data_IF_669861740859
#
_entry.id   IF_669861740859
#
_cell.length_a   1.000
_cell.length_b   1.000
_cell.length_c   1.000
_cell.angle_alpha   90.00
_cell.angle_beta   90.00
_cell.angle_gamma   90.00
#
_symmetry.space_group_name_H-M   'P 1'
#
loop_
_entity.id
_entity.type
_entity.pdbx_description
1 polymer ?
#
# COMPACT_ATOMS: atom_id res chain seq x y z
N UNK A 1 -1.06 21.35 11.55
CA UNK A 1 -1.36 20.40 10.59
C UNK A 1 -0.57 19.04 10.43
N UNK A 2 -0.58 18.07 10.55
CA UNK A 2 0.42 16.99 10.22
C UNK A 2 0.87 17.56 9.02
N UNK A 3 1.83 17.11 8.79
CA UNK A 3 2.66 17.37 7.30
C UNK A 3 2.62 16.22 6.46
N UNK A 4 2.50 15.73 5.00
CA UNK A 4 2.02 15.04 4.27
C UNK A 4 3.40 14.05 4.06
N UNK A 5 3.11 13.33 4.16
CA UNK A 5 4.22 11.99 3.30
C UNK A 5 4.68 12.74 1.52
N UNK A 6 6.14 12.71 1.49
CA UNK A 6 6.48 12.86 -0.05
C UNK A 6 7.65 12.01 -0.51
N UNK A 7 7.48 11.40 -1.50
CA UNK A 7 8.72 10.50 -2.07
C UNK A 7 9.18 11.36 -3.27
N UNK A 8 10.28 11.49 -3.02
CA UNK A 8 11.39 12.20 -3.71
C UNK A 8 11.78 11.12 -5.03
N UNK A 9 11.66 11.33 -6.07
CA UNK A 9 12.31 10.72 -7.39
C UNK A 9 13.56 11.39 -8.00
N UNK A 10 14.89 10.83 -6.37
CA UNK A 10 16.14 11.09 -6.40
C UNK A 10 16.62 10.87 -7.72
N UNK A 11 16.59 10.12 -8.65
CA UNK A 11 17.00 10.35 -9.47
C UNK A 11 16.80 11.16 -10.75
N UNK A 12 15.60 11.48 -11.02
CA UNK A 12 15.11 12.35 -11.40
C UNK A 12 15.13 13.50 -11.18
N UNK A 13 15.24 14.09 -10.18
CA UNK A 13 15.39 15.48 -9.47
C UNK A 13 17.42 15.54 -9.49
N UNK A 14 17.98 14.85 -9.46
CA UNK A 14 19.66 14.63 -9.83
C UNK A 14 19.88 15.00 -11.29
N UNK A 15 19.40 14.84 -11.94
CA UNK A 15 19.55 14.75 -13.47
C UNK A 15 18.86 15.91 -14.15
N UNK A 16 17.51 16.82 -13.25
CA UNK A 16 17.14 17.79 -14.37
C UNK A 16 17.98 18.93 -14.56
N UNK A 17 17.85 18.98 -15.74
CA UNK A 17 18.93 19.94 -16.51
C UNK A 17 20.33 19.63 -16.55
N UNK A 18 20.31 18.49 -16.64
CA UNK A 18 21.97 17.70 -16.64
C UNK A 18 21.74 16.75 -17.75
N UNK A 19 22.98 16.17 -18.22
CA UNK A 19 23.32 14.70 -18.65
C UNK A 19 23.85 13.55 -17.80
N UNK A 20 24.47 13.40 -16.81
CA UNK A 20 24.67 13.24 -15.90
C UNK A 20 23.93 13.26 -14.18
N UNK A 21 23.42 12.15 -13.50
CA UNK A 21 23.03 13.02 -11.94
C UNK A 21 24.19 13.94 -11.07
N UNK A 22 23.53 14.25 -10.26
CA UNK A 22 24.96 14.65 -9.54
C UNK A 22 24.13 14.97 -7.68
N UNK A 23 24.68 14.41 -7.09
CA UNK A 23 24.00 14.00 -5.84
C UNK A 23 23.95 15.48 -5.29
N UNK A 24 24.83 16.45 -5.09
CA UNK A 24 24.83 18.23 -4.60
C UNK A 24 23.33 18.82 -5.04
N UNK A 25 23.25 18.62 -6.37
CA UNK A 25 21.99 18.88 -7.03
C UNK A 25 20.50 18.20 -6.44
N UNK A 26 20.90 17.09 -6.10
CA UNK A 26 19.66 16.59 -5.49
C UNK A 26 19.31 17.03 -3.87
N UNK A 27 20.46 17.12 -3.05
CA UNK A 27 20.45 17.58 -1.76
C UNK A 27 19.66 19.20 -1.72
N UNK A 28 20.23 20.20 -2.81
CA UNK A 28 19.98 21.38 -3.07
C UNK A 28 18.55 21.29 -3.42
N UNK A 29 17.93 20.78 -3.93
CA UNK A 29 16.64 20.33 -4.43
C UNK A 29 15.79 19.75 -3.02
N UNK A 30 16.00 18.87 -2.38
CA UNK A 30 15.41 18.34 -1.61
C UNK A 30 15.59 19.42 -0.27
N UNK A 31 16.82 19.93 -0.04
CA UNK A 31 16.66 21.10 1.29
C UNK A 31 15.82 22.08 1.01
N UNK A 32 15.60 22.95 -0.57
CA UNK A 32 14.90 23.81 -1.38
C UNK A 32 13.36 23.56 -0.73
N UNK A 33 13.29 22.14 -1.18
CA UNK A 33 11.65 21.27 -0.72
C UNK A 33 11.67 21.70 0.61
N UNK A 34 11.91 21.16 1.36
CA UNK A 34 11.74 21.16 2.80
C UNK A 34 11.91 22.53 3.56
N UNK A 35 12.67 23.50 2.94
CA UNK A 35 12.54 24.77 3.27
C UNK A 35 11.12 25.69 2.84
N UNK A 36 10.77 24.88 1.79
CA UNK A 36 9.44 25.46 1.60
C UNK A 36 8.02 24.83 2.40
N UNK A 37 8.52 23.43 3.31
CA UNK A 37 7.78 22.66 3.53
C UNK A 37 7.83 21.95 4.74
N UNK A 38 8.31 22.71 5.59
CA UNK A 38 8.79 21.50 7.09
C UNK A 38 8.15 21.01 7.57
N UNK A 39 6.60 20.73 7.56
CA UNK A 39 6.26 19.80 8.39
C UNK A 39 6.19 18.54 7.54
N UNK A 40 6.76 18.70 6.04
CA UNK A 40 6.34 17.36 5.53
C UNK A 40 7.51 16.60 5.81
N UNK A 41 7.15 14.95 5.65
CA UNK A 41 7.85 14.22 5.80
C UNK A 41 8.31 13.58 4.25
N UNK A 42 9.29 13.71 4.31
CA UNK A 42 10.56 13.58 2.46
C UNK A 42 11.05 12.17 3.05
N UNK A 43 11.25 11.17 1.72
CA UNK A 43 11.79 10.20 1.54
C UNK A 43 12.04 10.14 0.32
N UNK A 44 13.87 9.93 0.27
CA UNK A 44 14.05 10.24 -0.97
C UNK A 44 14.71 8.81 -2.05
N UNK A 45 14.14 8.91 -3.04
CA UNK A 45 14.68 7.19 -3.47
C UNK A 45 15.11 7.32 -4.97
N UNK A 46 15.66 6.51 -5.05
CA UNK A 46 17.49 6.37 -6.40
C UNK A 46 17.16 5.36 -6.61
N UNK A 47 17.66 5.11 -7.88
CA UNK A 47 17.59 4.00 -8.96
C UNK A 47 18.74 3.07 -8.12
N UNK A 48 18.97 1.47 -8.39
CA UNK A 48 19.82 0.97 -7.84
C UNK A 48 21.17 1.27 -8.80
N UNK A 49 21.40 2.10 -9.87
CA UNK A 49 22.48 2.46 -10.78
C UNK A 49 22.79 3.82 -10.08
N UNK A 50 22.05 4.37 -9.15
CA UNK A 50 22.60 6.24 -9.24
C UNK A 50 24.10 6.48 -8.72
N UNK A 51 24.45 5.58 -7.42
CA UNK A 51 25.56 5.64 -7.25
C UNK A 51 27.41 5.64 -8.49
N UNK A 52 26.94 4.69 -9.51
CA UNK A 52 27.70 4.45 -10.44
C UNK A 52 27.67 5.58 -11.62
N UNK A 53 26.42 6.36 -11.76
CA UNK A 53 26.50 7.52 -12.61
C UNK A 53 26.51 8.69 -12.23
N UNK A 54 26.99 9.03 -10.65
CA UNK A 54 27.28 10.24 -10.15
C UNK A 54 28.46 10.42 -9.91
N UNK A 55 29.16 11.05 -10.39
CA UNK A 55 30.42 11.80 -10.30
C UNK A 55 31.09 10.86 -9.56
N UNK A 56 33.00 10.01 -9.55
CA UNK A 56 33.72 9.48 -8.60
C UNK A 56 33.43 10.33 -6.90
N UNK A 57 33.90 11.79 -7.28
CA UNK A 57 34.06 12.15 -5.90
C UNK A 57 32.31 12.77 -4.90
N UNK A 58 31.91 12.13 -5.99
CA UNK A 58 30.00 11.99 -4.71
C UNK A 58 30.15 10.74 -4.03
N UNK A 59 30.96 9.95 -4.24
CA UNK A 59 30.43 8.59 -4.48
C UNK A 59 30.11 8.08 -2.84
N UNK A 60 31.49 8.50 -1.92
CA UNK A 60 31.22 8.44 -0.73
C UNK A 60 30.30 9.01 0.13
N UNK A 61 29.51 10.29 -0.27
CA UNK A 61 28.80 11.06 0.53
C UNK A 61 27.73 9.98 0.59
N UNK A 62 27.26 9.56 -1.41
CA UNK A 62 26.34 8.89 -1.67
C UNK A 62 26.24 7.70 -0.61
N UNK A 63 27.13 6.99 -0.32
CA UNK A 63 27.06 5.33 0.31
C UNK A 63 26.78 5.50 1.82
N UNK A 64 27.37 7.06 2.18
CA UNK A 64 27.04 7.46 4.23
C UNK A 64 25.74 7.87 3.88
N UNK A 65 25.05 8.67 3.08
CA UNK A 65 23.64 8.96 3.10
C UNK A 65 22.51 7.30 2.66
N UNK A 66 23.02 6.80 2.30
CA UNK A 66 22.26 5.10 2.03
C UNK A 66 22.25 4.32 3.46
N UNK A 67 24.18 4.65 4.19
CA UNK A 67 24.08 4.06 4.89
C UNK A 67 23.46 4.77 6.21
N UNK A 68 22.83 5.97 6.69
CA UNK A 68 21.81 6.52 7.14
C UNK A 68 20.75 6.60 6.80
N UNK A 69 20.21 5.93 5.75
CA UNK A 69 18.85 6.24 5.50
C UNK A 69 17.96 6.89 5.27
N UNK A 70 19.07 7.96 5.02
CA UNK A 70 18.62 9.16 3.92
C UNK A 70 18.31 8.91 2.82
N UNK A 71 18.69 8.12 2.06
CA UNK A 71 18.61 7.89 0.45
C UNK A 71 17.93 6.10 0.81
N UNK A 72 17.17 5.99 -0.10
CA UNK A 72 16.66 4.24 -0.30
C UNK A 72 16.26 4.25 -1.50
N UNK A 73 17.46 3.15 -1.72
CA UNK A 73 17.67 2.24 -2.91
C UNK A 73 16.90 1.36 -3.08
N UNK A 74 16.54 0.40 -4.12
CA UNK A 74 15.68 -0.57 -4.41
C UNK A 74 16.53 -1.82 -3.77
N UNK A 75 15.99 -3.15 -3.93
CA UNK A 75 16.91 -4.21 -3.04
C UNK A 75 17.53 -4.46 -4.76
N UNK A 76 19.13 -4.82 -4.44
CA UNK A 76 19.65 -5.66 -5.42
C UNK A 76 18.93 -6.48 -6.31
N UNK A 77 19.10 -6.68 -7.60
CA UNK A 77 18.01 -7.76 -8.54
C UNK A 77 16.38 -7.89 -8.28
N UNK A 78 15.91 -6.85 -7.78
CA UNK A 78 14.76 -6.26 -7.63
C UNK A 78 13.94 -6.24 -9.42
N UNK A 79 13.10 -7.30 -10.03
CA UNK A 79 12.51 -7.43 -10.86
C UNK A 79 11.61 -6.00 -11.15
N UNK A 80 12.15 -4.61 -12.04
CA UNK A 80 11.09 -3.64 -11.55
C UNK A 80 12.28 -2.25 -11.57
N UNK A 81 12.52 -1.24 -12.46
CA UNK A 81 13.02 0.08 -12.73
C UNK A 81 13.15 0.91 -10.95
N UNK A 82 13.54 1.29 -10.39
CA UNK A 82 13.26 2.09 -9.65
C UNK A 82 11.95 3.00 -9.40
N UNK A 83 11.38 3.84 -10.25
CA UNK A 83 9.91 4.02 -10.73
C UNK A 83 9.03 3.46 -10.07
N UNK A 84 9.17 2.06 -10.07
CA UNK A 84 8.08 0.80 -9.59
C UNK A 84 7.99 0.82 -8.03
N UNK A 85 9.29 0.95 -7.57
CA UNK A 85 9.51 0.60 -6.00
C UNK A 85 9.32 1.73 -5.39
N UNK A 86 9.51 3.00 -6.16
CA UNK A 86 8.68 4.55 -5.21
C UNK A 86 7.61 4.52 -5.21
N UNK A 87 6.90 4.56 -6.78
CA UNK A 87 5.41 4.24 -6.54
C UNK A 87 4.47 3.60 -5.72
N UNK A 88 5.33 2.03 -5.34
CA UNK A 88 4.87 1.01 -4.58
C UNK A 88 4.55 1.98 -3.08
N UNK A 89 6.03 2.87 -2.91
CA UNK A 89 6.04 3.23 -1.53
C UNK A 89 5.19 4.29 -1.62
N UNK A 90 5.30 5.17 -2.47
CA UNK A 90 3.88 6.47 -2.18
C UNK A 90 2.34 5.67 -2.50
N UNK A 91 2.07 4.60 -2.66
CA UNK A 91 0.78 4.00 -2.91
C UNK A 91 0.55 3.47 -1.74
N UNK A 92 1.45 2.92 -0.80
CA UNK A 92 1.39 2.37 0.69
C UNK A 92 1.21 3.30 1.44
N UNK A 93 1.88 4.42 1.26
CA UNK A 93 1.77 5.34 2.14
C UNK A 93 0.72 6.45 1.98
N UNK A 94 0.34 6.98 0.69
CA UNK A 94 -0.67 7.90 0.01
C UNK A 94 0.45 9.45 0.27
N UNK A 95 1.66 8.81 -0.13
CA UNK A 95 2.08 10.17 -0.65
C UNK A 95 2.33 10.89 -1.49
N UNK A 96 2.52 11.80 -2.17
CA UNK A 96 2.76 12.93 -3.18
C UNK A 96 4.37 12.33 -3.62
N UNK A 97 4.12 12.33 -4.74
CA UNK A 97 5.26 12.03 -5.71
C UNK A 97 6.28 13.67 -6.20
N UNK A 98 7.14 13.51 -5.72
CA UNK A 98 8.18 14.85 -6.05
C UNK A 98 9.06 14.30 -7.16
N UNK A 99 8.36 14.77 -8.83
CA UNK A 99 9.20 13.89 -9.99
C UNK A 99 8.43 14.36 -11.30
N UNK A 100 9.64 15.12 -11.87
CA UNK A 100 8.99 15.56 -13.12
C UNK A 100 8.86 14.63 -14.31
N UNK A 101 8.77 12.94 -14.05
CA UNK A 101 8.69 12.33 -15.28
C UNK A 101 7.14 12.19 -15.16
N UNK A 102 6.64 11.27 -16.24
CA UNK A 102 4.96 11.24 -16.14
C UNK A 102 5.02 9.57 -15.79
N UNK A 103 5.47 8.58 -15.69
CA UNK A 103 5.16 7.59 -15.39
C UNK A 103 4.49 6.77 -16.09
N UNK A 104 4.95 6.93 -17.38
CA UNK A 104 3.49 6.66 -18.53
C UNK A 104 3.16 4.73 -18.41
N UNK A 105 4.32 4.29 -18.47
CA UNK A 105 4.34 2.92 -17.79
C UNK A 105 3.47 2.24 -17.43
N UNK A 106 3.57 2.68 -16.13
CA UNK A 106 2.78 2.82 -14.61
C UNK A 106 1.47 3.39 -14.57
N UNK A 107 0.47 4.37 -15.48
CA UNK A 107 -0.67 4.92 -15.34
C UNK A 107 -1.67 3.79 -15.57
N UNK A 108 -1.28 2.13 -15.65
CA UNK A 108 -2.33 1.50 -15.68
C UNK A 108 -2.38 0.51 -14.44
N UNK A 109 -1.50 0.78 -13.54
CA UNK A 109 -1.40 0.01 -12.22
C UNK A 109 -1.73 1.07 -11.36
N UNK A 110 -1.23 2.26 -11.34
CA UNK A 110 -1.38 3.42 -10.68
C UNK A 110 -2.05 4.60 -11.13
N UNK A 111 -3.44 4.02 -11.00
CA UNK A 111 -4.09 5.53 -11.39
C UNK A 111 -4.05 6.85 -10.79
N UNK A 112 -4.18 6.18 -9.36
CA UNK A 112 -3.86 8.09 -8.52
C UNK A 112 -3.16 8.40 -8.53
N UNK A 113 -2.17 8.78 -9.72
CA UNK A 113 -1.18 9.54 -10.10
C UNK A 113 -1.98 10.69 -10.62
N UNK A 114 -3.43 10.75 -11.21
CA UNK A 114 -3.60 12.34 -11.64
C UNK A 114 -4.46 12.52 -10.90
N UNK A 115 -4.88 11.95 -9.80
CA UNK A 115 -5.81 12.03 -8.28
C UNK A 115 -4.57 14.08 -8.25
N UNK A 116 -5.50 15.10 -7.62
CA UNK A 116 -4.68 16.28 -7.39
C UNK A 116 -3.80 16.31 -6.41
N UNK A 117 -2.61 16.98 -6.05
CA UNK A 117 -1.88 16.85 -5.19
C UNK A 117 -0.91 15.42 -5.00
N UNK A 118 -1.02 14.56 -6.00
CA UNK A 118 -0.55 13.48 -6.38
C UNK A 118 1.53 13.59 -6.33
N UNK A 119 1.26 14.74 -7.95
CA UNK A 119 2.55 14.49 -8.71
C UNK A 119 2.82 16.27 -7.84
N UNK A 120 4.25 16.64 -7.60
CA UNK A 120 4.87 17.48 -7.97
C UNK A 120 5.99 17.70 -8.93
N UNK A 121 6.35 18.70 -9.82
CA UNK A 121 7.04 18.63 -10.57
C UNK A 121 8.45 19.79 -9.85
N UNK A 122 9.43 19.50 -9.63
CA UNK A 122 10.76 20.64 -9.47
C UNK A 122 11.56 21.37 -10.33
N UNK A 123 11.59 22.79 -10.83
CA UNK A 123 12.43 22.91 -11.73
C UNK A 123 14.22 23.84 -11.09
N UNK A 124 15.14 23.85 -11.03
CA UNK A 124 16.03 24.31 -10.63
C UNK A 124 16.05 25.64 -11.48
N UNK A 125 16.12 27.27 -11.45
CA UNK A 125 15.97 28.07 -11.96
C UNK A 125 17.46 29.03 -11.82
N UNK A 126 18.26 28.75 -12.55
CA UNK A 126 19.40 29.85 -12.18
C UNK A 126 18.73 31.75 -11.64
N UNK A 127 19.90 31.88 -10.17
CA UNK A 127 19.58 32.96 -9.57
C UNK A 127 18.30 33.43 -8.70
N UNK A 128 17.30 32.19 -8.89
CA UNK A 128 16.00 31.69 -7.92
C UNK A 128 16.13 31.07 -7.08
N UNK A 129 16.81 29.44 -7.39
CA UNK A 129 16.72 28.23 -6.80
C UNK A 129 15.51 27.23 -7.46
N UNK A 130 15.13 26.48 -6.62
CA UNK A 130 14.39 25.25 -6.86
C UNK A 130 12.85 26.32 -7.00
N UNK A 131 11.94 25.88 -7.73
CA UNK A 131 10.53 25.96 -7.99
C UNK A 131 9.49 24.73 -8.00
N UNK A 132 8.86 24.97 -7.34
CA UNK A 132 8.29 23.35 -7.20
C UNK A 132 6.48 23.97 -7.42
N UNK A 133 6.09 22.97 -8.33
CA UNK A 133 4.34 23.23 -8.86
C UNK A 133 3.83 21.84 -9.03
N UNK A 134 2.43 21.65 -8.40
CA UNK A 134 1.71 20.56 -8.68
C UNK A 134 1.40 20.37 -9.90
N UNK A 135 1.58 18.89 -10.21
CA UNK A 135 1.22 18.89 -12.01
C UNK A 135 0.66 17.34 -12.32
N UNK A 136 -0.01 17.76 -13.26
CA UNK A 136 -0.45 16.26 -13.64
C UNK A 136 0.67 15.36 -14.65
N UNK A 137 0.03 14.01 -14.39
CA UNK A 137 1.26 13.02 -15.50
C UNK A 137 0.79 13.56 -16.92
N UNK A 138 1.51 13.41 -18.19
CA UNK A 138 1.48 13.59 -19.18
C UNK A 138 0.85 12.29 -19.58
N UNK A 139 -0.11 12.24 -20.51
CA UNK A 139 -0.26 10.85 -21.07
C UNK A 139 -0.07 10.40 -22.56
N UNK A 140 0.88 9.71 -22.84
CA UNK A 140 1.12 9.43 -24.13
C UNK A 140 0.94 8.02 -24.93
N UNK A 141 1.07 7.54 -26.04
CA UNK A 141 1.02 6.19 -26.29
C UNK A 141 1.98 5.44 -25.13
N UNK A 142 2.90 5.52 -24.82
CA UNK A 142 3.19 4.14 -23.67
C UNK A 142 1.87 4.27 -22.33
N UNK A 143 1.25 5.06 -21.83
CA UNK A 143 0.21 5.36 -20.95
C UNK A 143 -1.02 4.79 -21.66
N UNK A 144 -1.51 5.11 -22.90
CA UNK A 144 -2.28 4.22 -23.81
C UNK A 144 -2.39 2.41 -23.38
N UNK A 145 -0.69 2.52 -23.83
CA UNK A 145 -0.71 0.74 -23.74
C UNK A 145 -0.84 0.47 -22.18
N UNK A 146 -0.52 0.76 -21.74
CA UNK A 146 -0.29 0.29 -20.05
C UNK A 146 -1.42 0.85 -19.43
N UNK A 147 -2.35 1.83 -19.76
CA UNK A 147 -4.31 1.40 -19.24
C UNK A 147 -4.81 0.24 -19.97
N UNK A 148 -4.55 -0.13 -21.29
CA UNK A 148 -5.17 -0.95 -22.17
C UNK A 148 -4.66 -2.69 -21.41
N UNK A 149 -3.52 -2.73 -20.88
CA UNK A 149 -2.72 -3.79 -20.48
C UNK A 149 -3.68 -3.81 -18.76
N UNK A 150 -3.62 -3.07 -18.18
CA UNK A 150 -4.27 -3.13 -17.14
C UNK A 150 -6.07 -3.32 -17.00
N UNK A 151 -6.60 -2.47 -17.76
CA UNK A 151 -7.83 -2.65 -18.34
C UNK A 151 -7.93 -4.27 -18.66
N UNK A 152 -7.36 -4.54 -19.29
CA UNK A 152 -7.11 -6.29 -19.74
C UNK A 152 -6.80 -6.85 -18.85
N UNK A 153 -5.86 -6.97 -17.88
CA UNK A 153 -5.67 -7.75 -16.57
C UNK A 153 -6.77 -7.58 -15.70
N UNK A 154 -7.44 -6.57 -15.35
CA UNK A 154 -8.67 -6.06 -14.50
C UNK A 154 -9.67 -6.89 -15.12
N UNK A 155 -9.76 -6.97 -16.16
CA UNK A 155 -11.34 -8.04 -16.58
C UNK A 155 -10.45 -9.60 -16.79
N UNK A 156 -9.38 -9.82 -16.53
CA UNK A 156 -9.10 -11.44 -16.31
C UNK A 156 -9.30 -11.31 -15.60
N UNK A 157 -8.67 -10.88 -14.22
CA UNK A 157 -8.96 -10.96 -12.58
C UNK A 157 -10.74 -11.60 -12.55
N UNK A 158 -11.58 -10.28 -12.71
CA UNK A 158 -12.45 -10.61 -12.77
C UNK A 158 -13.23 -11.60 -13.49
N UNK A 159 -12.95 -12.18 -14.58
CA UNK A 159 -13.25 -13.04 -15.17
C UNK A 159 -13.16 -14.61 -14.47
N UNK A 160 -11.85 -14.60 -13.54
CA UNK A 160 -11.73 -15.62 -12.77
C UNK A 160 -12.19 -15.36 -11.49
N UNK A 161 -12.87 -14.92 -11.04
CA UNK A 161 -13.85 -15.06 -10.16
C UNK A 161 -15.61 -15.16 -11.15
N UNK A 162 -15.42 -16.19 -10.40
CA UNK A 162 -16.75 -17.01 -10.75
C UNK A 162 -18.14 -16.40 -10.37
N UNK A 163 -19.05 -16.69 -11.27
CA UNK A 163 -20.85 -15.91 -11.20
C UNK A 163 -21.08 -15.72 -9.77
N UNK A 164 -20.68 -17.08 -9.45
CA UNK A 164 -21.42 -17.09 -7.82
C UNK A 164 -20.42 -16.15 -6.92
N UNK A 165 -19.90 -16.02 -6.91
CA UNK A 165 -18.32 -15.05 -6.33
C UNK A 165 -18.98 -13.40 -6.55
N UNK A 166 -19.22 -13.41 -8.00
CA UNK A 166 -19.82 -11.82 -8.46
C UNK A 166 -21.00 -11.47 -7.73
N UNK A 167 -22.00 -12.36 -7.88
CA UNK A 167 -23.38 -12.35 -7.54
C UNK A 167 -23.72 -12.30 -6.02
N UNK A 168 -22.85 -13.13 -4.86
CA UNK A 168 -22.59 -13.05 -3.49
C UNK A 168 -22.25 -11.46 -3.51
N UNK A 169 -21.38 -10.91 -4.20
CA UNK A 169 -20.62 -9.49 -3.56
C UNK A 169 -21.60 -8.19 -4.13
N UNK A 170 -22.71 -8.71 -4.94
CA UNK A 170 -23.86 -7.82 -5.70
C UNK A 170 -24.40 -7.73 -4.97
N UNK A 171 -25.22 -8.81 -4.21
CA UNK A 171 -26.12 -9.15 -3.32
C UNK A 171 -25.68 -8.69 -1.77
N UNK A 172 -24.69 -8.56 -1.18
CA UNK A 172 -24.20 -7.94 -0.10
C UNK A 172 -23.82 -6.24 -0.46
N UNK A 173 -23.89 -5.78 -1.43
CA UNK A 173 -23.51 -4.39 -1.53
C UNK A 173 -25.02 -4.03 -1.72
N UNK A 174 -25.55 -5.07 -1.82
CA UNK A 174 -27.32 -4.57 -2.29
C UNK A 174 -28.14 -4.30 -0.49
N UNK A 175 -27.70 -5.42 0.16
CA UNK A 175 -28.13 -5.64 1.52
C UNK A 175 -27.22 -4.33 2.45
N UNK A 176 -26.44 -3.93 2.12
CA UNK A 176 -25.85 -2.95 2.68
C UNK A 176 -26.49 -1.20 2.77
N UNK A 177 -27.36 -1.78 1.78
CA UNK A 177 -27.78 -0.13 1.51
C UNK A 177 -29.44 -0.16 1.83
N UNK A 178 -30.25 -1.48 2.27
CA UNK A 178 -31.33 -1.31 3.01
C UNK A 178 -31.23 -2.57 4.43
N UNK A 179 -31.76 -1.66 5.34
CA UNK A 179 -31.63 -2.79 6.44
C UNK A 179 -33.28 -3.29 6.96
N UNK A 180 -33.56 -4.29 6.55
CA UNK A 180 -34.91 -5.24 7.35
C UNK A 180 -34.94 -6.80 7.38
N UNK A 181 -35.23 -7.01 8.56
CA UNK A 181 -35.16 -7.74 9.30
C UNK A 181 -35.63 -9.39 8.38
N UNK A 182 -35.22 -10.69 9.10
CA UNK A 182 -35.87 -11.64 9.21
C UNK A 182 -35.95 -13.37 8.33
N UNK A 183 -34.98 -14.32 8.73
CA UNK A 183 -35.47 -15.41 8.66
C UNK A 183 -35.44 -16.54 7.18
N UNK A 184 -34.58 -17.40 7.21
CA UNK A 184 -34.91 -18.49 7.36
C UNK A 184 -34.67 -19.14 6.03
N UNK A 185 -33.46 -19.63 6.07
CA UNK A 185 -33.05 -21.38 5.61
C UNK A 185 -33.16 -22.11 4.40
N UNK A 186 -32.46 -22.22 3.32
CA UNK A 186 -32.66 -23.54 2.80
C UNK A 186 -31.30 -23.77 1.82
N UNK A 187 -30.77 -24.78 2.20
CA UNK A 187 -29.37 -25.32 1.15
C UNK A 187 -29.64 -25.51 -0.16
N UNK A 188 -28.62 -25.50 -1.27
CA UNK A 188 -28.05 -26.42 -2.22
C UNK A 188 -26.67 -25.30 -2.89
N UNK A 189 -25.51 -25.75 -2.44
CA UNK A 189 -24.70 -27.05 -2.46
C UNK A 189 -24.05 -26.91 -3.89
N UNK A 190 -22.73 -26.38 -4.18
CA UNK A 190 -21.80 -26.64 -4.68
C UNK A 190 -20.89 -25.99 -5.49
N UNK A 191 -19.59 -25.39 -4.96
CA UNK A 191 -18.67 -24.75 -5.82
C UNK A 191 -17.88 -24.11 -5.18
N UNK A 192 -16.71 -24.70 -4.35
CA UNK A 192 -15.67 -23.89 -3.30
C UNK A 192 -15.00 -22.97 -3.66
N UNK A 193 -15.25 -21.77 -4.32
CA UNK A 193 -14.52 -20.44 -4.26
C UNK A 193 -13.21 -19.91 -3.09
N UNK A 194 -11.89 -19.57 -3.01
CA UNK A 194 -11.62 -19.10 -2.23
C UNK A 194 -12.08 -18.57 -0.78
N UNK A 195 -12.27 -19.12 0.53
CA UNK A 195 -12.71 -18.81 1.70
C UNK A 195 -13.38 -17.41 1.61
N UNK A 196 -14.34 -17.25 1.99
CA UNK A 196 -14.84 -15.60 2.44
C UNK A 196 -13.87 -15.48 3.92
N UNK A 197 -13.16 -14.21 3.74
CA UNK A 197 -12.80 -13.52 4.99
C UNK A 197 -13.30 -13.96 6.09
N UNK A 198 -13.18 -14.47 7.17
CA UNK A 198 -13.26 -14.64 8.23
C UNK A 198 -14.01 -13.05 8.84
N UNK A 199 -13.50 -12.63 8.44
CA UNK A 199 -13.65 -10.89 9.17
C UNK A 199 -13.54 -10.23 7.74
N UNK A 200 -14.53 -8.84 8.31
CA UNK A 200 -14.34 -7.48 7.35
C UNK A 200 -12.71 -7.10 7.70
N UNK A 201 -12.59 -6.40 6.70
CA UNK A 201 -11.25 -5.76 6.49
C UNK A 201 -11.36 -4.60 7.48
N UNK A 202 -12.05 -3.97 7.54
CA UNK A 202 -12.19 -2.94 8.72
C UNK A 202 -11.67 -3.60 10.08
N UNK A 203 -13.10 -4.27 10.63
CA UNK A 203 -12.46 -4.90 11.81
C UNK A 203 -11.45 -6.13 11.83
N UNK A 204 -10.48 -6.67 11.09
CA UNK A 204 -9.71 -6.88 11.26
C UNK A 204 -8.29 -5.71 11.05
N UNK A 205 -8.28 -4.96 10.30
CA UNK A 205 -7.46 -3.83 10.84
C UNK A 205 -7.42 -3.06 12.03
N UNK A 206 -8.58 -3.34 12.44
CA UNK A 206 -8.77 -2.27 14.00
C UNK A 206 -8.02 -3.50 14.95
N UNK A 207 -8.72 -4.57 15.23
CA UNK A 207 -8.67 -5.42 15.90
C UNK A 207 -6.59 -5.75 15.93
N UNK A 208 -6.04 -5.96 15.03
CA UNK A 208 -4.59 -6.31 15.05
C UNK A 208 -4.02 -5.18 15.44
N UNK A 209 -4.36 -3.66 15.41
CA UNK A 209 -3.96 -2.06 15.96
C UNK A 209 -3.99 -2.22 16.95
N UNK A 210 -5.39 -2.63 17.55
CA UNK A 210 -5.45 -2.42 19.00
C UNK A 210 -4.79 -3.62 19.88
N UNK A 211 -4.43 -5.09 19.32
CA UNK A 211 -4.36 -5.90 19.91
C UNK A 211 -3.20 -6.70 18.78
N UNK A 212 -1.66 -6.67 19.85
CA UNK A 212 -0.14 -7.06 18.97
C UNK A 212 -0.62 -8.65 19.34
N UNK A 213 0.11 -9.30 18.67
CA UNK A 213 0.52 -11.43 19.41
C UNK A 213 1.12 -11.18 20.28
N UNK A 214 0.55 -11.83 21.05
CA UNK A 214 0.75 -12.32 22.78
C UNK A 214 -0.39 -11.39 23.84
N UNK A 215 -0.72 -10.09 23.59
CA UNK A 215 -1.88 -9.46 24.32
C UNK A 215 -2.89 -10.24 25.20
N UNK A 216 -3.31 -9.83 26.15
CA UNK A 216 -4.49 -10.72 26.09
C UNK A 216 -6.14 -9.57 25.55
N UNK A 217 -6.73 -10.61 24.88
CA UNK A 217 -8.46 -9.89 24.67
C UNK A 217 -9.29 -10.45 25.21
N UNK A 218 -10.53 -9.45 25.73
CA UNK A 218 -11.71 -10.00 26.34
C UNK A 218 -13.05 -10.27 24.57
N UNK A 219 -13.70 -11.55 24.57
CA UNK A 219 -14.43 -11.91 23.29
C UNK A 219 -14.96 -12.97 24.05
N UNK A 220 -16.50 -12.79 23.17
CA UNK A 220 -17.82 -13.17 23.76
C UNK A 220 -17.88 -14.49 22.80
N UNK A 221 -18.45 -15.43 23.49
CA UNK A 221 -18.62 -17.16 22.62
C UNK A 221 -19.40 -16.70 22.15
N UNK A 222 -19.39 -16.97 20.47
CA UNK A 222 -20.86 -16.76 20.11
C UNK A 222 -20.94 -18.18 19.11
N UNK A 223 -20.39 -19.08 18.98
CA UNK A 223 -20.24 -20.52 18.60
C UNK A 223 -19.31 -21.54 18.54
N UNK A 224 -20.04 -22.72 19.26
CA UNK A 224 -19.09 -24.00 19.41
C UNK A 224 -19.10 -24.73 18.31
N UNK A 225 -18.01 -25.15 17.68
CA UNK A 225 -17.78 -26.39 16.91
C UNK A 225 -16.66 -27.40 17.48
N UNK A 226 -16.85 -28.35 16.99
CA UNK A 226 -16.00 -29.70 17.37
C UNK A 226 -14.96 -29.76 17.48
N UNK A 227 -14.37 -28.61 16.99
CA UNK A 227 -12.47 -28.20 17.02
C UNK A 227 -12.23 -27.20 18.04
N UNK A 228 -12.84 -26.42 18.04
CA UNK A 228 -12.72 -25.17 19.23
C UNK A 228 -14.44 -24.96 19.17
N UNK A 229 -14.26 -22.88 19.74
CA UNK A 229 -15.32 -21.71 19.49
C UNK A 229 -14.76 -20.93 18.93
N UNK A 230 -15.91 -20.27 18.08
CA UNK A 230 -15.93 -18.74 17.33
C UNK A 230 -16.51 -17.83 18.82
N UNK A 231 -15.33 -16.78 18.81
CA UNK A 231 -15.32 -16.04 19.47
C UNK A 231 -15.34 -14.66 18.90
N UNK A 232 -15.88 -13.75 19.24
CA UNK A 232 -15.86 -11.77 18.85
C UNK A 232 -15.13 -11.08 19.67
N UNK A 233 -14.38 -10.63 19.65
CA UNK A 233 -13.77 -9.82 20.11
C UNK A 233 -13.45 -8.32 19.56
N UNK A 234 -13.85 -7.06 20.46
CA UNK A 234 -13.84 -5.92 19.47
C UNK A 234 -14.25 -5.38 17.78
N UNK A 235 -15.24 -6.52 17.55
CA UNK A 235 -15.91 -6.57 16.26
C UNK A 235 -15.44 -7.66 15.12
N UNK A 236 -14.46 -8.06 15.52
CA UNK A 236 -13.62 -9.13 15.18
C UNK A 236 -13.77 -10.49 15.65
N UNK A 237 -14.19 -11.39 14.17
CA UNK A 237 -14.34 -13.24 14.87
C UNK A 237 -12.76 -13.83 14.54
N UNK A 238 -12.84 -13.95 15.53
CA UNK A 238 -11.80 -14.99 16.14
C UNK A 238 -11.86 -16.78 16.37
N UNK A 239 -10.65 -17.49 15.91
CA UNK A 239 -10.80 -19.05 16.24
C UNK A 239 -10.53 -19.61 17.54
N UNK A 240 -11.30 -20.33 18.42
CA UNK A 240 -10.03 -20.48 19.64
C UNK A 240 -10.38 -21.94 19.43
N UNK A 241 -9.08 -22.92 18.56
CA UNK A 241 -9.01 -24.40 18.74
C UNK A 241 -8.93 -24.71 20.55
N UNK A 242 -9.05 -26.24 20.60
CA UNK A 242 -9.25 -26.66 22.08
C UNK A 242 -7.74 -27.04 22.38
N UNK A 243 -6.54 -27.14 21.62
CA UNK A 243 -5.33 -26.48 21.78
C UNK A 243 -5.23 -25.40 22.52
N UNK A 244 -5.79 -24.79 22.49
CA UNK A 244 -5.38 -23.23 23.35
C UNK A 244 -6.22 -23.24 24.58
N UNK A 245 -6.96 -24.33 24.71
CA UNK A 245 -7.93 -24.28 26.20
C UNK A 245 -7.81 -24.54 27.16
N UNK A 246 -6.77 -25.36 27.33
CA UNK A 246 -5.79 -26.01 28.32
C UNK A 246 -4.98 -26.97 28.19
N UNK A 247 -4.09 -27.35 29.35
CA UNK A 247 -3.44 -29.04 29.49
C UNK A 247 -3.57 -29.52 30.18
N UNK A 248 -3.91 -30.80 30.28
CA UNK A 248 -4.58 -31.30 28.55
C UNK A 248 -5.63 -30.56 28.32
N UNK A 249 -5.52 -30.54 26.82
CA UNK A 249 -6.69 -29.78 25.68
C UNK A 249 -8.01 -30.59 26.28
N UNK A 250 -9.32 -30.14 26.65
CA UNK A 250 -10.18 -30.45 26.89
C UNK A 250 -10.96 -31.22 26.10
N UNK A 251 -12.32 -32.00 25.80
CA UNK A 251 -12.92 -33.13 25.24
C UNK A 251 -13.70 -32.08 24.45
N UNK A 252 -14.26 -30.86 25.33
CA UNK A 252 -15.58 -30.09 24.34
C UNK A 252 -14.93 -28.73 24.70
N UNK A 253 -15.50 -27.43 23.70
CA UNK A 253 -15.16 -26.71 24.02
C UNK A 253 -15.78 -25.58 25.45
N UNK A 254 -16.90 -26.21 25.27
CA UNK A 254 -17.84 -26.27 26.63
C UNK A 254 -17.50 -26.54 27.58
N UNK A 255 -16.77 -27.64 28.01
CA UNK A 255 -16.58 -28.08 28.72
C UNK A 255 -15.56 -26.90 30.12
N UNK A 256 -15.15 -25.52 29.11
CA UNK A 256 -14.35 -24.57 29.75
C UNK A 256 -15.06 -23.17 29.53
N UNK A 257 -15.28 -23.26 28.45
CA UNK A 257 -16.30 -21.82 28.12
C UNK A 257 -17.61 -21.62 28.32
N UNK A 258 -18.21 -20.70 28.63
CA UNK A 258 -19.89 -20.48 28.26
C UNK A 258 -20.38 -19.41 27.44
N UNK A 259 -21.42 -19.67 26.34
CA UNK A 259 -21.59 -18.84 25.62
C UNK A 259 -22.46 -17.73 26.70
N UNK A 260 -22.12 -16.68 25.68
CA UNK A 260 -22.35 -15.18 25.84
C UNK A 260 -21.68 -14.29 26.55
#
# INVERSE_FOLDING_TARGET
MAGRQVVVDGSNIATEGRSQPSLAQLDDGVRAYQAEHAADKVIVVVDATFGHRIDPSERRAFEEAEAAGELVSPPAGAIGRGDRFLLQIADRTGATVLSNDSFQEFHGEYGWLFDEGRLIGGKPVQGVGWIFTPRTPVRGPKSRVAVRTGKRAAKAAEKKVSPEARDAIAEATADAVSPKEGGGRRRRGRGRGPAEPVNEPLAFITFIADHQPGSEVEAIVDTFTSHGAFVTANGARCYVPLTGLGDPPPRSAKDVLRRG
#
